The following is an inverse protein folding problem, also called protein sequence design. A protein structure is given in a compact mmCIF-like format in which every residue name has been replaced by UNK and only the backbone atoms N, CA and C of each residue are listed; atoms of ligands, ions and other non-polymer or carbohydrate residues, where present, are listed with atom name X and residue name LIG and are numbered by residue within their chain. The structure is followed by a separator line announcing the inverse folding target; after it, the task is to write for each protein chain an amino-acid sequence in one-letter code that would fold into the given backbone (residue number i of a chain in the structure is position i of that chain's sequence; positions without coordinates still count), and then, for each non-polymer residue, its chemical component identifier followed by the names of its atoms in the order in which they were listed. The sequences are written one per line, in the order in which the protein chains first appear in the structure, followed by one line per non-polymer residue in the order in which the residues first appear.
data_IF_751314295631
#
_entry.id   IF_751314295631
#
_cell.length_a   1.000
_cell.length_b   1.000
_cell.length_c   1.000
_cell.angle_alpha   90.00
_cell.angle_beta   90.00
_cell.angle_gamma   90.00
#
_symmetry.space_group_name_H-M   'P 1'
#
loop_
_entity.id
_entity.type
_entity.pdbx_description
1 polymer ?
#
# COMPACT_ATOMS: atom_id res chain seq x y z
N UNK A 1 16.05 1.63 -34.37
CA UNK A 1 16.03 2.91 -33.85
C UNK A 1 14.97 2.89 -32.83
N UNK A 2 13.46 2.13 -32.89
CA UNK A 2 12.24 1.81 -32.23
C UNK A 2 12.84 1.05 -31.32
N UNK A 3 12.99 -0.01 -30.85
CA UNK A 3 13.64 -0.72 -30.21
C UNK A 3 14.02 -0.43 -28.83
N UNK A 4 15.49 0.62 -29.12
CA UNK A 4 15.80 1.21 -28.77
C UNK A 4 14.88 2.21 -27.52
N UNK A 5 14.50 2.44 -28.18
CA UNK A 5 13.28 3.91 -27.31
C UNK A 5 11.94 3.23 -26.46
N UNK A 6 11.60 2.13 -26.87
CA UNK A 6 10.66 0.86 -26.22
C UNK A 6 11.47 0.64 -24.74
N UNK A 7 12.76 -0.50 -24.92
CA UNK A 7 13.74 -0.41 -24.09
C UNK A 7 13.73 0.94 -22.75
N UNK A 8 14.40 2.05 -23.50
CA UNK A 8 14.70 3.35 -22.62
C UNK A 8 13.05 3.50 -22.09
N UNK A 9 11.80 3.17 -22.26
CA UNK A 9 10.58 3.42 -21.52
C UNK A 9 10.76 2.34 -21.05
N UNK A 10 11.02 1.33 -21.09
CA UNK A 10 10.54 0.12 -19.94
C UNK A 10 11.61 0.26 -18.52
N UNK A 11 12.77 0.69 -19.12
CA UNK A 11 13.88 1.58 -18.03
C UNK A 11 13.19 2.16 -17.42
N UNK A 12 12.72 3.63 -17.78
CA UNK A 12 12.32 4.58 -16.97
C UNK A 12 10.57 4.18 -15.98
N UNK A 13 9.95 3.31 -16.76
CA UNK A 13 8.52 2.59 -16.10
C UNK A 13 9.41 1.37 -15.31
N UNK A 14 10.26 0.93 -15.62
CA UNK A 14 10.86 -0.01 -13.63
C UNK A 14 11.22 0.59 -12.95
N UNK A 15 12.12 2.18 -13.22
CA UNK A 15 12.55 3.02 -12.57
C UNK A 15 11.41 3.57 -11.43
N UNK A 16 10.46 4.21 -11.88
CA UNK A 16 9.28 4.62 -11.36
C UNK A 16 8.29 3.63 -10.76
N UNK A 17 8.38 2.46 -10.76
CA UNK A 17 7.73 1.81 -10.11
C UNK A 17 8.41 1.32 -8.49
N UNK A 18 9.86 1.17 -8.92
CA UNK A 18 10.88 1.13 -8.11
C UNK A 18 10.86 1.81 -7.11
N UNK A 19 10.89 3.02 -7.53
CA UNK A 19 10.60 4.64 -6.27
C UNK A 19 9.53 4.53 -5.10
N UNK A 20 8.74 3.84 -5.88
CA UNK A 20 6.83 3.91 -5.76
C UNK A 20 6.97 3.01 -4.70
N UNK A 21 7.36 1.52 -4.87
CA UNK A 21 7.67 0.80 -4.12
C UNK A 21 8.90 1.29 -2.77
N UNK A 22 9.84 1.84 -2.91
CA UNK A 22 10.33 2.32 -1.54
C UNK A 22 9.68 3.18 -0.70
N UNK A 23 8.91 4.22 -1.86
CA UNK A 23 8.34 4.81 -1.05
C UNK A 23 7.07 4.67 -0.42
N UNK A 24 6.44 3.56 -0.92
CA UNK A 24 5.00 3.05 0.34
C UNK A 24 5.72 2.00 0.98
N UNK A 25 7.16 1.71 1.20
CA UNK A 25 7.69 0.81 1.66
C UNK A 25 7.83 1.70 3.58
N UNK A 26 8.39 2.73 3.23
CA UNK A 26 8.62 4.09 4.14
C UNK A 26 7.27 4.12 4.85
N UNK A 27 5.94 4.49 4.00
CA UNK A 27 4.62 4.54 4.62
C UNK A 27 4.43 3.74 5.40
N UNK A 28 4.86 2.15 4.71
CA UNK A 28 3.98 1.51 5.79
C UNK A 28 4.99 0.89 6.65
N UNK A 29 6.10 0.97 7.22
CA UNK A 29 6.93 0.84 8.02
C UNK A 29 6.61 2.08 9.32
N UNK A 30 6.07 2.48 9.30
CA UNK A 30 5.41 3.48 9.86
C UNK A 30 4.17 2.97 11.03
N UNK A 31 3.41 2.47 10.28
CA UNK A 31 1.87 1.73 10.70
C UNK A 31 2.53 0.76 11.74
N UNK A 32 1.83 0.71 12.83
CA UNK A 32 1.05 -0.46 13.77
C UNK A 32 1.21 -2.20 12.66
N UNK A 33 1.77 -3.12 13.26
CA UNK A 33 1.69 -4.66 12.09
C UNK A 33 0.26 -4.75 12.25
N UNK A 34 -0.68 -4.55 12.52
CA UNK A 34 -2.29 -4.78 12.88
C UNK A 34 -2.73 -4.11 11.86
N UNK A 35 -2.46 -2.99 11.75
CA UNK A 35 -2.80 -1.77 10.53
C UNK A 35 -1.92 -2.39 8.91
N UNK A 36 -0.81 -2.62 9.20
CA UNK A 36 -0.20 -3.33 8.02
C UNK A 36 -0.84 -4.42 7.15
N UNK A 37 -0.90 -5.60 8.15
CA UNK A 37 -1.80 -6.34 7.91
C UNK A 37 -3.15 -6.26 7.74
N UNK A 38 -3.77 -5.65 8.00
CA UNK A 38 -5.24 -5.31 7.27
C UNK A 38 -5.14 -4.76 6.23
N UNK A 39 -4.26 -3.85 5.86
CA UNK A 39 -3.92 -3.10 4.37
C UNK A 39 -3.66 -4.19 3.52
N UNK A 40 -2.43 -5.24 3.83
CA UNK A 40 -2.23 -6.15 2.82
C UNK A 40 -3.17 -7.32 2.39
N UNK A 41 -3.64 -7.67 3.23
CA UNK A 41 -5.17 -8.70 3.51
C UNK A 41 -6.39 -7.58 2.07
N UNK A 42 -6.26 -6.13 1.94
CA UNK A 42 -7.47 -5.22 2.10
C UNK A 42 -6.98 -5.03 0.18
N UNK A 43 -5.57 -5.13 0.13
CA UNK A 43 -5.26 -3.92 -0.97
C UNK A 43 -4.29 -5.12 -2.02
N UNK A 44 -3.31 -6.31 -1.59
CA UNK A 44 -2.65 -6.89 -2.06
C UNK A 44 -3.08 -8.46 -2.33
N UNK A 45 -4.15 -9.07 -1.53
CA UNK A 45 -4.69 -10.23 -1.37
C UNK A 45 -6.31 -9.81 -1.94
N UNK A 46 -6.88 -8.92 -2.15
CA UNK A 46 -8.24 -8.32 -2.54
C UNK A 46 -9.26 -9.19 -1.58
N UNK A 47 -8.94 -9.27 -0.21
CA UNK A 47 -9.87 -9.84 0.48
C UNK A 47 -11.60 -8.89 1.07
N UNK A 48 -12.08 -9.50 0.92
CA UNK A 48 -13.46 -8.48 1.19
C UNK A 48 -13.04 -8.13 2.66
N UNK A 49 -14.43 -7.75 3.37
CA UNK A 49 -13.99 -7.37 4.71
C UNK A 49 -14.86 -8.20 5.96
N UNK A 50 -15.51 -9.01 5.70
CA UNK A 50 -16.16 -10.56 6.03
C UNK A 50 -14.92 -11.15 6.38
N UNK A 51 -13.92 -11.77 5.55
CA UNK A 51 -12.92 -12.27 5.54
C UNK A 51 -12.28 -11.93 5.97
N UNK A 52 -11.64 -10.44 5.73
CA UNK A 52 -10.75 -9.98 6.62
C UNK A 52 -10.96 -10.03 8.27
N UNK A 53 -12.08 -9.60 8.30
CA UNK A 53 -12.35 -9.79 10.37
C UNK A 53 -12.42 -11.32 10.04
N UNK A 54 -12.93 -12.35 9.83
CA UNK A 54 -12.75 -13.74 9.70
C UNK A 54 -10.93 -13.69 10.41
N UNK A 55 -9.98 -13.56 9.33
CA UNK A 55 -8.84 -13.69 8.95
C UNK A 55 -8.01 -13.37 10.83
N UNK A 56 -8.55 -11.74 10.72
CA UNK A 56 -7.75 -11.24 11.76
C UNK A 56 -8.31 -11.58 13.27
N UNK A 57 -9.59 -12.56 13.28
CA UNK A 57 -10.71 -12.68 14.79
C UNK A 57 -11.09 -11.30 15.33
N UNK A 58 -11.54 -10.49 14.52
CA UNK A 58 -12.42 -8.90 15.03
C UNK A 58 -13.65 -8.99 14.23
N UNK A 59 -14.36 -8.46 14.74
CA UNK A 59 -15.65 -7.82 14.43
C UNK A 59 -15.60 -7.03 12.60
N UNK A 60 -16.53 -7.10 11.76
CA UNK A 60 -16.37 -6.49 10.77
C UNK A 60 -16.42 -5.12 10.59
N UNK A 61 -17.03 -4.75 11.73
CA UNK A 61 -17.05 -3.26 11.63
C UNK A 61 -15.71 -2.71 12.29
N UNK A 62 -15.12 -3.23 13.15
CA UNK A 62 -13.28 -3.07 13.26
C UNK A 62 -12.71 -3.37 12.36
N UNK A 63 -12.56 -4.29 11.77
CA UNK A 63 -11.98 -4.73 10.12
C UNK A 63 -11.92 -3.22 9.54
N UNK A 64 -13.18 -2.97 9.01
CA UNK A 64 -13.74 -1.59 8.10
C UNK A 64 -12.73 -0.46 9.08
N UNK A 65 -13.28 -0.10 10.27
CA UNK A 65 -12.38 1.05 10.83
C UNK A 65 -10.98 0.81 11.23
N UNK A 66 -10.05 0.06 11.48
CA UNK A 66 -9.08 -0.44 10.83
C UNK A 66 -8.20 0.14 9.58
N UNK A 67 -9.07 -0.59 8.53
CA UNK A 67 -8.66 -0.82 7.30
C UNK A 67 -8.81 1.44 6.95
N UNK A 68 -9.73 1.78 7.26
CA UNK A 68 -10.24 3.27 7.42
C UNK A 68 -9.05 4.07 7.82
N UNK A 69 -8.63 3.92 9.14
CA UNK A 69 -7.68 4.21 10.12
C UNK A 69 -6.12 4.08 9.49
N UNK A 70 -5.87 3.03 8.93
CA UNK A 70 -4.80 2.52 8.14
C UNK A 70 -4.45 3.09 6.79
N UNK A 71 -5.77 3.24 6.40
CA UNK A 71 -5.29 4.36 4.96
C UNK A 71 -4.86 5.99 4.88
N UNK A 72 -5.99 6.24 6.09
CA UNK A 72 -5.49 7.59 6.09
C UNK A 72 -4.36 8.03 7.20
N UNK A 73 -3.61 6.89 7.78
CA UNK A 73 -2.44 7.17 8.37
C UNK A 73 -1.25 6.73 7.07
N UNK A 74 -1.34 5.81 6.22
CA UNK A 74 -0.49 6.10 5.14
C UNK A 74 -0.42 7.14 4.36
N UNK A 75 -1.30 7.75 4.26
CA UNK A 75 -1.82 9.27 3.86
C UNK A 75 -1.17 10.36 4.15
N UNK A 76 -1.52 10.38 5.60
CA UNK A 76 -0.38 11.29 6.35
C UNK A 76 0.78 11.04 6.56
N UNK A 77 1.53 10.38 6.47
CA UNK A 77 2.78 9.61 6.33
C UNK A 77 3.14 10.07 5.23
N UNK A 78 2.54 10.19 3.98
CA UNK A 78 3.37 10.42 2.59
C UNK A 78 2.82 11.65 2.46
N UNK A 79 2.32 12.44 3.08
CA UNK A 79 2.03 13.64 3.05
C UNK A 79 3.75 14.22 4.01
N UNK A 80 3.58 13.99 4.79
CA UNK A 80 4.61 14.46 5.95
C UNK A 80 6.17 14.50 5.42
N UNK A 81 5.87 13.34 4.72
CA UNK A 81 7.29 12.85 4.16
C UNK A 81 7.80 13.66 2.67
N UNK A 82 6.54 14.43 2.14
CA UNK A 82 6.41 14.43 0.59
C UNK A 82 6.91 13.51 -0.24
N UNK A 83 5.89 11.77 0.43
CA UNK A 83 6.43 10.66 -0.63
C UNK A 83 4.67 10.85 -1.37
N UNK A 84 4.24 12.01 -1.43
CA UNK A 84 3.08 12.12 -2.72
C UNK A 84 3.67 12.07 -4.52
N UNK A 85 3.26 10.69 -5.12
CA UNK A 85 3.15 10.62 -6.46
C UNK A 85 3.45 11.69 -7.03
#
# INVERSE_FOLDING_TARGET
MQEFQEQKLSFVRKAELKDLEERLLVCLDELEEDEKYALILRFMEDYNLTTIAEIMNISVSTASRLIVKATAKVTEIAEKKNLKP
#
